data_IF_464314778160
#
_entry.id   IF_464314778160
#
_cell.length_a   1.000
_cell.length_b   1.000
_cell.length_c   1.000
_cell.angle_alpha   90.00
_cell.angle_beta   90.00
_cell.angle_gamma   90.00
#
_symmetry.space_group_name_H-M   'P 1'
#
loop_
_entity.id
_entity.type
_entity.pdbx_description
1 polymer ?
#
# COMPACT_ATOMS: atom_id res chain seq x y z
N UNK A 1 16.29 -87.43 -64.56
CA UNK A 1 16.67 -88.18 -63.00
C UNK A 1 16.98 -87.08 -62.16
N UNK A 2 15.84 -87.02 -61.22
CA UNK A 2 15.96 -86.35 -59.99
C UNK A 2 14.93 -86.52 -58.90
N UNK A 3 15.19 -86.40 -58.04
CA UNK A 3 15.13 -86.85 -56.46
C UNK A 3 13.64 -86.29 -56.23
N UNK A 4 12.98 -86.85 -55.51
CA UNK A 4 11.87 -85.77 -54.62
C UNK A 4 11.54 -85.36 -53.45
N UNK A 5 11.37 -84.00 -53.51
CA UNK A 5 11.72 -83.01 -52.41
C UNK A 5 10.06 -83.31 -51.49
N UNK A 6 10.72 -83.39 -49.73
CA UNK A 6 9.99 -83.57 -49.09
C UNK A 6 9.89 -82.89 -48.64
N UNK A 7 8.19 -82.00 -48.38
CA UNK A 7 7.80 -80.61 -47.82
C UNK A 7 7.75 -81.04 -46.32
N UNK A 8 7.54 -80.63 -45.74
CA UNK A 8 7.48 -80.77 -44.13
C UNK A 8 6.85 -79.35 -43.79
N UNK A 9 5.59 -79.35 -43.19
CA UNK A 9 4.64 -78.85 -42.40
C UNK A 9 5.17 -78.17 -41.26
N UNK A 10 5.65 -76.71 -40.37
CA UNK A 10 5.59 -76.90 -39.23
C UNK A 10 4.43 -75.95 -38.64
N UNK A 11 3.20 -75.91 -37.39
CA UNK A 11 2.50 -75.23 -37.10
C UNK A 11 2.93 -74.11 -36.52
N UNK A 12 2.38 -73.10 -37.23
CA UNK A 12 3.00 -72.34 -35.48
C UNK A 12 1.81 -72.39 -34.58
N UNK A 13 2.44 -72.30 -33.26
CA UNK A 13 1.65 -72.00 -32.47
C UNK A 13 1.78 -70.43 -31.71
N UNK A 14 0.32 -69.75 -32.08
CA UNK A 14 -0.12 -68.80 -30.98
C UNK A 14 -0.25 -68.78 -29.59
N UNK A 15 1.02 -68.24 -28.70
CA UNK A 15 1.10 -68.50 -27.28
C UNK A 15 0.31 -66.72 -27.15
N UNK A 16 -0.87 -66.56 -26.90
CA UNK A 16 -1.66 -65.73 -26.42
C UNK A 16 -1.20 -65.32 -24.68
N UNK A 17 -0.02 -64.19 -24.38
CA UNK A 17 0.01 -63.85 -23.19
C UNK A 17 -0.91 -63.60 -22.54
N UNK A 18 -1.90 -62.98 -21.24
CA UNK A 18 -2.77 -62.55 -21.07
C UNK A 18 -1.98 -61.32 -20.35
N UNK A 19 -2.54 -60.38 -21.59
CA UNK A 19 -2.04 -58.72 -20.58
C UNK A 19 -3.12 -58.68 -19.12
N UNK A 20 -2.48 -58.66 -18.15
CA UNK A 20 -2.74 -58.57 -17.11
C UNK A 20 -3.12 -56.98 -16.63
N UNK A 21 -4.07 -56.35 -17.06
CA UNK A 21 -4.43 -54.70 -16.62
C UNK A 21 -4.55 -54.67 -15.15
N UNK A 22 -3.07 -54.14 -14.95
CA UNK A 22 -3.32 -53.72 -13.36
C UNK A 22 -4.33 -52.78 -13.21
N UNK A 23 -5.31 -52.34 -12.80
CA UNK A 23 -6.36 -51.19 -12.79
C UNK A 23 -5.08 -50.04 -12.16
N UNK A 24 -5.57 -48.96 -12.46
CA UNK A 24 -4.63 -47.73 -11.77
C UNK A 24 -4.96 -47.85 -10.26
N UNK A 25 -4.34 -47.84 -9.28
CA UNK A 25 -4.80 -47.93 -8.02
C UNK A 25 -5.63 -46.49 -7.89
N UNK A 26 -6.68 -46.63 -7.61
CA UNK A 26 -7.20 -45.06 -7.20
C UNK A 26 -6.34 -43.88 -6.32
N UNK A 27 -5.95 -42.95 -6.95
CA UNK A 27 -5.07 -42.38 -6.59
C UNK A 27 -5.33 -41.65 -5.55
N UNK A 28 -4.74 -42.19 -4.01
CA UNK A 28 -5.05 -41.62 -2.77
C UNK A 28 -5.43 -39.96 -2.73
N UNK A 29 -6.54 -40.00 -2.17
CA UNK A 29 -7.31 -38.63 -2.54
C UNK A 29 -6.34 -37.54 -1.77
N UNK A 30 -5.65 -36.45 -2.77
CA UNK A 30 -4.93 -35.51 -2.17
C UNK A 30 -5.28 -34.84 -0.66
N UNK A 31 -4.79 -35.14 0.68
CA UNK A 31 -5.03 -34.25 1.94
C UNK A 31 -5.73 -33.34 1.65
N UNK A 32 -7.05 -32.49 1.90
CA UNK A 32 -7.71 -31.40 2.18
C UNK A 32 -8.01 -31.07 3.71
N UNK A 33 -7.96 -29.96 3.54
CA UNK A 33 -8.20 -29.00 4.99
C UNK A 33 -9.21 -27.77 4.38
N UNK A 34 -10.21 -28.15 5.79
CA UNK A 34 -11.22 -27.37 6.15
C UNK A 34 -10.90 -26.68 7.55
N UNK A 35 -11.55 -25.28 7.69
CA UNK A 35 -11.19 -25.10 8.87
C UNK A 35 -12.28 -22.94 9.16
N UNK A 36 -11.38 -22.63 9.88
CA UNK A 36 -11.83 -21.03 10.30
C UNK A 36 -10.35 -20.63 10.47
N UNK A 37 -9.67 -19.36 10.14
CA UNK A 37 -8.57 -18.57 10.21
C UNK A 37 -9.14 -17.94 11.47
N UNK A 38 -8.42 -17.90 12.41
CA UNK A 38 -8.38 -16.99 13.67
C UNK A 38 -7.13 -16.06 13.75
N UNK A 39 -6.99 -14.79 14.17
CA UNK A 39 -5.63 -14.30 14.62
C UNK A 39 -5.66 -13.13 15.90
N UNK A 40 -4.54 -12.87 16.23
CA UNK A 40 -4.38 -11.74 17.07
C UNK A 40 -3.42 -11.27 17.31
N UNK A 41 -3.19 -10.03 17.79
CA UNK A 41 -1.99 -9.23 17.83
C UNK A 41 -1.16 -9.15 19.24
N UNK A 42 0.06 -9.51 19.48
CA UNK A 42 0.72 -9.37 20.66
C UNK A 42 1.85 -8.82 20.85
N UNK A 43 3.05 -9.08 21.69
CA UNK A 43 4.31 -8.05 21.92
C UNK A 43 4.50 -6.60 21.12
N UNK A 44 3.61 -5.94 21.72
CA UNK A 44 4.27 -4.54 20.98
C UNK A 44 5.64 -3.99 21.30
N UNK A 45 5.55 -3.13 20.31
CA UNK A 45 7.52 -2.57 20.63
C UNK A 45 7.14 -0.92 20.33
N UNK A 46 7.83 -0.44 21.67
CA UNK A 46 7.31 0.74 22.44
C UNK A 46 8.64 1.65 22.13
N UNK A 47 9.39 1.25 21.20
CA UNK A 47 10.74 2.00 20.83
C UNK A 47 11.52 1.30 19.77
N UNK A 48 11.46 3.18 18.66
CA UNK A 48 10.97 2.93 17.39
C UNK A 48 11.89 4.38 16.70
N UNK A 49 11.63 4.21 15.59
CA UNK A 49 11.47 5.77 14.63
C UNK A 49 10.10 6.15 14.02
N UNK A 50 9.40 7.39 14.24
CA UNK A 50 8.81 7.81 13.12
C UNK A 50 9.69 8.73 12.30
N UNK A 51 9.01 9.22 11.11
CA UNK A 51 9.18 10.09 9.71
C UNK A 51 8.36 11.72 10.66
N UNK A 52 9.28 12.29 10.20
CA UNK A 52 9.29 13.51 10.23
C UNK A 52 8.80 14.20 8.69
N UNK A 53 7.63 15.29 9.12
CA UNK A 53 6.71 15.84 7.98
C UNK A 53 7.57 16.36 7.03
N UNK A 54 7.63 16.12 5.92
CA UNK A 54 8.10 16.89 4.78
C UNK A 54 9.71 15.96 3.99
N UNK A 55 10.15 15.43 5.39
CA UNK A 55 12.00 15.19 5.41
C UNK A 55 12.02 13.85 4.79
N UNK A 56 10.97 13.45 5.73
CA UNK A 56 10.47 11.93 6.15
C UNK A 56 12.05 10.89 6.62
N UNK A 57 12.71 11.91 7.49
CA UNK A 57 13.62 11.42 8.15
C UNK A 57 13.30 10.98 9.54
N UNK A 58 14.43 9.72 9.78
CA UNK A 58 13.63 9.40 11.04
C UNK A 58 14.09 9.62 12.57
N UNK A 59 12.93 9.89 13.02
CA UNK A 59 13.16 10.38 14.19
C UNK A 59 12.99 9.36 15.26
N UNK A 60 14.14 8.60 16.20
CA UNK A 60 13.65 7.87 17.18
C UNK A 60 13.19 8.43 18.64
N UNK A 61 12.09 7.74 19.03
CA UNK A 61 11.67 7.78 20.03
C UNK A 61 11.72 6.39 21.09
N UNK A 62 11.28 6.58 22.44
CA UNK A 62 11.12 5.50 23.29
C UNK A 62 10.10 6.06 23.99
N UNK A 63 8.97 5.19 23.79
CA UNK A 63 7.38 5.35 24.67
C UNK A 63 7.20 4.21 25.93
N UNK A 64 8.60 3.45 26.25
CA UNK A 64 8.28 2.03 26.92
C UNK A 64 7.27 2.88 28.20
N UNK A 65 7.49 4.21 28.81
CA UNK A 65 7.01 4.93 30.00
C UNK A 65 5.39 5.61 29.72
N UNK A 66 5.54 5.46 28.29
CA UNK A 66 4.58 6.58 28.23
C UNK A 66 3.18 5.93 26.93
N UNK A 67 3.94 4.77 26.09
CA UNK A 67 3.26 4.62 24.67
C UNK A 67 1.32 4.10 25.84
N UNK A 68 0.43 4.24 24.78
CA UNK A 68 -0.77 4.03 24.99
C UNK A 68 -1.79 2.81 24.41
N UNK A 69 -1.93 1.59 24.48
CA UNK A 69 -2.10 0.67 24.03
C UNK A 69 -3.32 -0.18 24.15
N UNK A 70 -3.99 -0.72 23.78
CA UNK A 70 -4.82 -1.68 23.77
C UNK A 70 -5.90 -3.09 23.33
N UNK A 71 -6.37 -4.12 23.54
CA UNK A 71 -6.72 -5.14 22.05
C UNK A 71 -5.63 -6.04 22.33
N UNK A 72 -4.29 -5.96 23.07
CA UNK A 72 -3.68 -7.10 22.56
C UNK A 72 -3.89 -8.34 23.56
N UNK A 73 -3.34 -9.21 22.73
CA UNK A 73 -4.19 -10.92 22.77
C UNK A 73 -5.42 -10.96 21.97
N UNK A 74 -5.98 -9.79 21.12
CA UNK A 74 -6.62 -9.99 20.80
C UNK A 74 -6.73 -9.83 18.74
N UNK A 75 -7.86 -10.06 18.52
CA UNK A 75 -7.83 -10.01 17.12
C UNK A 75 -8.24 -8.34 16.27
N UNK A 76 -7.96 -7.02 17.30
CA UNK A 76 -7.95 -5.95 17.45
C UNK A 76 -7.20 -5.18 18.25
N UNK A 77 -6.21 -4.56 18.06
CA UNK A 77 -5.21 -4.14 18.48
C UNK A 77 -5.56 -2.23 18.36
N UNK A 78 -5.42 -1.74 19.41
CA UNK A 78 -5.71 0.37 19.09
C UNK A 78 -4.58 0.39 20.28
N UNK A 79 -3.99 2.24 19.20
CA UNK A 79 -2.65 2.91 20.28
C UNK A 79 -3.32 4.58 19.72
N UNK A 80 -3.26 4.70 20.55
CA UNK A 80 -3.11 6.17 21.11
C UNK A 80 -3.07 7.24 22.42
N UNK A 81 -2.92 8.27 22.34
CA UNK A 81 -2.99 8.81 23.74
C UNK A 81 -4.40 9.96 23.70
N UNK A 82 -5.49 9.76 23.17
CA UNK A 82 -6.36 11.10 23.31
C UNK A 82 -6.78 11.48 24.63
N UNK A 83 -6.43 11.18 25.37
CA UNK A 83 -6.73 11.88 26.42
C UNK A 83 -8.16 11.45 26.78
N UNK A 84 -9.11 10.96 26.35
CA UNK A 84 -10.69 10.95 26.66
C UNK A 84 -11.47 11.75 25.70
N UNK A 85 -10.49 12.27 24.41
CA UNK A 85 -11.12 12.52 23.43
C UNK A 85 -11.89 11.73 22.73
N UNK A 86 -12.69 12.61 21.61
CA UNK A 86 -13.84 12.09 20.27
C UNK A 86 -13.40 11.54 19.34
N UNK A 87 -12.36 11.47 19.00
CA UNK A 87 -10.98 10.98 17.81
C UNK A 87 -10.98 9.15 17.88
N UNK A 88 -11.21 8.87 16.97
CA UNK A 88 -10.70 7.25 16.84
C UNK A 88 -9.44 7.13 16.41
N UNK A 89 -8.25 6.20 17.69
CA UNK A 89 -7.51 5.90 17.76
C UNK A 89 -6.86 5.13 16.66
N UNK A 90 -5.60 5.11 16.64
CA UNK A 90 -5.32 4.09 15.49
C UNK A 90 -5.21 2.81 16.17
N UNK A 91 -5.38 2.09 15.03
CA UNK A 91 -6.55 0.64 15.39
C UNK A 91 -6.26 -0.39 14.01
N UNK A 92 -5.69 -1.45 14.21
CA UNK A 92 -5.49 -2.54 13.39
C UNK A 92 -6.45 -3.64 13.61
N UNK A 93 -7.02 -4.49 12.61
CA UNK A 93 -8.14 -5.45 12.87
C UNK A 93 -7.53 -6.66 12.08
N UNK A 94 -7.47 -7.63 12.29
CA UNK A 94 -7.79 -9.10 11.58
C UNK A 94 -9.36 -9.78 11.75
N UNK A 95 -9.73 -10.12 10.31
CA UNK A 95 -10.62 -10.40 10.18
C UNK A 95 -10.89 -12.16 9.85
N UNK A 96 -10.73 -13.59 10.03
CA UNK A 96 -10.28 -14.12 9.56
C UNK A 96 -11.40 -15.32 8.50
N UNK A 97 -11.24 -15.53 7.68
CA UNK A 97 -12.55 -16.21 6.57
C UNK A 97 -12.04 -18.09 7.00
N UNK A 98 -13.33 -18.62 6.82
CA UNK A 98 -13.45 -19.70 6.65
C UNK A 98 -12.93 -20.34 5.24
N UNK A 99 -12.72 -21.43 5.17
CA UNK A 99 -12.21 -22.02 4.11
C UNK A 99 -12.22 -23.74 4.15
N UNK A 100 -12.45 -24.11 3.21
CA UNK A 100 -12.67 -25.62 2.65
C UNK A 100 -12.04 -26.13 2.09
N UNK A 101 -11.64 -27.78 1.70
CA UNK A 101 -11.17 -28.40 0.95
C UNK A 101 -9.72 -27.91 0.00
N UNK A 102 -8.91 -27.26 1.22
CA UNK A 102 -7.81 -26.47 0.24
C UNK A 102 -6.92 -27.63 0.43
N UNK A 103 -6.01 -27.82 -0.54
CA UNK A 103 -4.75 -28.50 -0.46
C UNK A 103 -3.76 -28.15 -0.10
N UNK A 104 -2.67 -29.11 0.00
CA UNK A 104 -1.22 -28.67 0.26
C UNK A 104 -0.82 -27.49 -0.73
N UNK A 105 0.08 -26.58 -0.39
CA UNK A 105 0.65 -25.59 -1.44
C UNK A 105 -0.33 -24.48 -2.01
N UNK A 106 -1.54 -24.89 -1.91
CA UNK A 106 -2.68 -24.19 -2.39
C UNK A 106 -2.88 -22.33 -1.90
N UNK A 107 -2.41 -21.50 -2.54
CA UNK A 107 -3.03 -20.46 -2.22
C UNK A 107 -4.36 -19.73 -1.77
N UNK A 108 -4.76 -19.53 -0.82
CA UNK A 108 -6.07 -18.86 -0.38
C UNK A 108 -6.05 -17.82 0.54
N UNK A 109 -7.40 -17.22 -0.02
CA UNK A 109 -7.54 -15.73 0.99
C UNK A 109 -7.68 -16.31 2.98
N UNK A 110 -6.58 -15.42 3.40
CA UNK A 110 -6.80 -16.57 5.20
C UNK A 110 -7.80 -15.01 5.73
N UNK A 111 -7.72 -14.05 5.31
CA UNK A 111 -8.53 -12.87 6.00
C UNK A 111 -8.62 -11.71 5.81
N UNK A 112 -9.14 -10.36 6.12
CA UNK A 112 -9.17 -9.30 5.87
C UNK A 112 -8.14 -8.46 7.26
N UNK A 113 -7.54 -7.48 6.86
CA UNK A 113 -6.38 -6.85 7.86
C UNK A 113 -7.21 -5.31 7.67
N UNK A 114 -8.04 -4.79 8.35
CA UNK A 114 -7.87 -3.69 8.45
C UNK A 114 -7.35 -2.69 9.52
N UNK A 115 -6.38 -1.68 8.10
CA UNK A 115 -6.06 -0.53 9.53
C UNK A 115 -6.43 0.97 9.51
N UNK A 116 -6.78 1.67 10.49
CA UNK A 116 -7.24 2.95 10.63
C UNK A 116 -5.96 3.43 11.42
N UNK A 117 -5.50 4.85 10.61
CA UNK A 117 -4.70 5.65 10.59
C UNK A 117 -5.61 6.77 11.18
N UNK A 118 -5.32 6.71 12.48
CA UNK A 118 -5.81 7.75 13.43
C UNK A 118 -4.89 8.65 13.84
N UNK A 119 -5.51 10.05 14.12
CA UNK A 119 -4.51 11.10 15.26
C UNK A 119 -3.37 10.29 15.94
N UNK A 120 -1.90 10.36 15.56
CA UNK A 120 -1.49 9.55 16.78
C UNK A 120 -0.72 10.99 17.30
N UNK A 121 -0.18 11.10 18.80
CA UNK A 121 1.21 11.66 19.15
C UNK A 121 2.33 11.02 19.53
N UNK A 122 3.08 11.79 19.24
CA UNK A 122 4.89 10.98 19.08
C UNK A 122 5.10 10.37 20.36
N UNK A 123 4.44 10.58 21.52
CA UNK A 123 4.37 10.20 22.75
C UNK A 123 3.21 8.58 23.18
N UNK A 124 2.22 8.41 21.88
CA UNK A 124 1.69 7.14 22.41
C UNK A 124 1.62 6.12 20.99
N UNK A 125 2.48 6.61 20.20
CA UNK A 125 3.35 5.73 19.02
C UNK A 125 3.82 3.87 19.51
N UNK A 126 3.32 3.47 19.05
CA UNK A 126 3.99 1.79 19.10
C UNK A 126 4.72 1.51 17.91
N UNK A 127 5.61 0.75 17.65
CA UNK A 127 6.58 0.67 16.60
C UNK A 127 6.62 -0.79 15.77
N UNK A 128 4.98 -1.48 16.69
CA UNK A 128 5.10 -3.10 16.18
C UNK A 128 4.15 -3.62 16.91
N UNK A 129 3.24 -5.03 16.12
CA UNK A 129 3.27 -6.21 16.96
C UNK A 129 3.53 -6.71 16.44
N UNK A 130 3.29 -8.05 16.84
CA UNK A 130 3.89 -9.63 16.76
C UNK A 130 2.02 -10.33 16.14
N UNK A 131 2.15 -10.00 14.80
CA UNK A 131 0.63 -11.15 14.38
C UNK A 131 0.79 -12.46 14.40
N UNK A 132 -0.36 -13.06 15.44
CA UNK A 132 -0.49 -14.69 15.11
C UNK A 132 -1.81 -14.94 14.20
N UNK A 133 -1.37 -16.36 13.14
CA UNK A 133 -2.45 -17.12 12.53
C UNK A 133 -2.81 -17.83 12.90
N UNK A 134 -4.17 -18.96 13.07
CA UNK A 134 -4.51 -20.49 13.28
C UNK A 134 -5.48 -20.43 12.28
N UNK A 135 -4.97 -21.91 11.57
CA UNK A 135 -6.21 -22.41 10.96
C UNK A 135 -6.77 -23.58 11.72
N UNK A 136 -5.93 -23.59 12.46
CA UNK A 136 -7.17 -24.92 13.85
C UNK A 136 -6.32 -26.51 13.16
N UNK A 137 -7.18 -27.29 13.77
CA UNK A 137 -6.77 -28.56 12.78
C UNK A 137 -5.50 -29.35 12.93
N UNK A 138 -4.58 -29.04 13.92
CA UNK A 138 -3.44 -29.51 13.42
C UNK A 138 -2.43 -28.82 12.75
N UNK A 139 -2.91 -27.37 12.62
CA UNK A 139 -1.81 -27.44 11.47
C UNK A 139 -1.51 -26.11 12.15
N UNK A 140 0.40 -26.07 12.31
CA UNK A 140 0.75 -25.12 12.87
C UNK A 140 1.03 -23.40 12.75
N UNK A 141 0.99 -22.66 13.15
CA UNK A 141 0.09 -21.41 13.12
C UNK A 141 1.64 -20.45 12.69
N UNK A 142 1.07 -19.47 11.87
CA UNK A 142 2.23 -18.57 11.44
C UNK A 142 2.16 -17.58 12.64
N UNK A 143 3.62 -17.31 13.52
CA UNK A 143 3.90 -15.83 14.03
C UNK A 143 4.62 -14.79 13.49
N UNK A 144 4.84 -13.46 13.15
CA UNK A 144 5.45 -12.67 12.23
C UNK A 144 5.01 -11.02 12.64
N UNK A 145 6.23 -10.63 13.10
CA UNK A 145 6.47 -8.77 13.13
C UNK A 145 5.94 -7.97 11.72
N UNK A 146 4.74 -7.02 12.48
CA UNK A 146 4.31 -6.15 11.99
C UNK A 146 5.23 -4.74 12.52
N UNK A 147 5.89 -4.63 11.60
CA UNK A 147 6.43 -3.19 12.19
C UNK A 147 5.89 -1.90 11.88
N UNK A 148 5.55 -1.05 12.46
CA UNK A 148 4.32 -0.07 12.19
C UNK A 148 5.63 1.33 12.36
N UNK A 149 5.25 2.07 11.35
CA UNK A 149 5.90 3.27 10.79
C UNK A 149 4.80 4.55 10.55
N UNK A 150 4.69 5.60 11.59
CA UNK A 150 4.00 6.42 11.67
C UNK A 150 4.66 7.51 10.93
N UNK A 151 4.01 8.40 10.16
CA UNK A 151 4.94 9.35 9.49
C UNK A 151 3.84 10.74 9.98
N UNK A 152 4.72 11.88 10.52
CA UNK A 152 4.28 13.57 11.27
C UNK A 152 3.64 14.32 9.93
N UNK A 153 2.27 13.98 10.06
CA UNK A 153 1.61 14.79 8.97
C UNK A 153 1.93 16.27 8.83
N UNK A 154 2.11 16.78 7.31
CA UNK A 154 2.24 17.65 6.68
C UNK A 154 0.95 18.25 6.61
N UNK A 155 0.18 17.82 6.43
CA UNK A 155 -1.28 18.01 5.75
C UNK A 155 -1.11 18.74 4.42
N UNK A 156 0.00 18.30 3.59
CA UNK A 156 0.09 18.74 2.00
C UNK A 156 -0.15 17.66 1.34
N UNK A 157 0.10 16.46 1.52
CA UNK A 157 -0.07 15.42 1.04
C UNK A 157 -0.54 13.76 1.66
N UNK A 158 -1.75 13.43 1.68
CA UNK A 158 -1.99 12.40 2.12
C UNK A 158 -1.51 11.40 2.15
N UNK A 159 -0.76 10.88 0.99
CA UNK A 159 0.01 9.72 0.28
C UNK A 159 0.99 10.07 1.11
N UNK A 160 2.17 10.84 1.39
CA UNK A 160 3.11 11.51 2.05
C UNK A 160 3.00 10.97 3.64
N UNK A 161 1.69 11.70 3.67
CA UNK A 161 1.63 11.82 5.48
C UNK A 161 0.76 10.08 5.79
N UNK A 162 1.16 9.44 5.00
CA UNK A 162 0.19 8.22 5.55
C UNK A 162 1.35 7.16 6.35
N UNK A 163 0.84 6.23 7.53
CA UNK A 163 1.04 5.53 8.22
C UNK A 163 1.33 4.01 7.65
N UNK A 164 2.70 3.39 8.03
CA UNK A 164 2.83 2.19 7.27
C UNK A 164 2.98 0.97 8.16
N UNK A 165 2.20 -0.31 7.74
CA UNK A 165 2.49 -1.76 8.16
C UNK A 165 3.06 -2.80 6.88
N UNK A 166 4.98 -2.62 7.60
CA UNK A 166 5.48 -3.26 6.65
C UNK A 166 5.69 -4.77 7.64
N UNK A 167 5.76 -5.82 6.49
CA UNK A 167 5.74 -7.37 6.73
C UNK A 167 6.48 -7.99 6.24
N UNK A 168 7.59 -8.28 7.11
CA UNK A 168 8.95 -8.60 6.42
C UNK A 168 9.04 -9.94 6.33
N UNK A 169 8.57 -10.75 6.98
CA UNK A 169 8.12 -12.09 6.85
C UNK A 169 6.98 -13.19 6.13
N UNK A 170 6.71 -12.17 5.37
CA UNK A 170 5.54 -12.93 4.12
C UNK A 170 6.60 -13.18 3.47
N UNK A 171 6.36 -14.31 2.18
CA UNK A 171 7.19 -15.23 0.94
C UNK A 171 7.19 -13.92 0.05
N UNK A 172 6.53 -12.51 -0.14
CA UNK A 172 6.59 -11.74 -0.40
C UNK A 172 6.26 -11.13 0.44
N UNK A 173 7.78 -9.88 0.96
CA UNK A 173 7.60 -8.99 1.81
C UNK A 173 6.90 -7.88 1.42
N UNK A 174 5.86 -6.99 2.30
CA UNK A 174 5.31 -6.16 1.60
C UNK A 174 4.53 -4.95 2.98
N UNK A 175 4.59 -4.19 2.26
CA UNK A 175 3.61 -2.66 2.66
C UNK A 175 2.60 -2.06 2.33
N UNK A 176 1.84 -2.00 3.11
CA UNK A 176 0.33 -1.58 3.59
C UNK A 176 0.50 -0.34 4.22
N UNK A 177 -0.14 0.86 3.38
CA UNK A 177 0.00 2.01 4.13
C UNK A 177 -1.33 2.76 3.74
N UNK A 178 -1.55 3.17 5.21
CA UNK A 178 -3.12 4.12 5.10
C UNK A 178 -3.21 5.38 5.23
N UNK A 179 -3.96 6.53 4.52
CA UNK A 179 -3.68 7.38 4.28
C UNK A 179 -4.40 8.15 5.54
N UNK A 180 -4.05 9.29 6.16
CA UNK A 180 -4.75 10.27 7.32
C UNK A 180 -6.21 9.76 7.37
N UNK A 181 -6.39 9.39 8.81
CA UNK A 181 -7.87 9.43 9.15
C UNK A 181 -8.50 8.93 8.43
N UNK A 182 -8.17 7.49 7.78
CA UNK A 182 -9.08 6.28 7.18
C UNK A 182 -8.80 5.22 7.20
N UNK A 183 -9.67 4.05 7.04
CA UNK A 183 -9.36 2.82 7.41
C UNK A 183 -9.34 2.56 5.81
N UNK A 184 -8.28 1.38 5.76
CA UNK A 184 -7.94 1.19 4.67
C UNK A 184 -7.78 -0.20 4.56
N UNK A 185 -8.64 -1.38 4.18
CA UNK A 185 -8.69 -3.11 4.29
C UNK A 185 -8.15 -3.65 3.22
N UNK A 186 -7.43 -4.57 3.23
CA UNK A 186 -6.04 -5.61 2.86
C UNK A 186 -6.76 -7.36 3.12
N UNK A 187 -6.85 -7.87 1.67
CA UNK A 187 -6.66 -9.60 1.99
C UNK A 187 -5.35 -10.06 1.92
N UNK A 188 -5.13 -11.15 3.24
CA UNK A 188 -4.13 -11.27 3.44
C UNK A 188 -4.41 -12.88 2.59
N UNK A 189 -3.28 -13.32 2.07
CA UNK A 189 -3.06 -14.41 1.04
C UNK A 189 -2.18 -15.84 2.39
N UNK A 190 -2.15 -16.85 2.10
CA UNK A 190 -1.44 -17.97 2.53
C UNK A 190 -1.81 -19.09 1.91
N UNK A 191 -1.19 -20.03 2.27
CA UNK A 191 -1.11 -21.48 2.27
C UNK A 191 -0.94 -22.10 3.29
N UNK A 192 -1.55 -23.40 3.41
CA UNK A 192 -1.01 -24.76 4.26
C UNK A 192 0.31 -25.72 3.29
N UNK A 193 1.40 -25.39 4.23
CA UNK A 193 2.59 -26.07 3.48
C UNK A 193 2.49 -27.40 3.46
N UNK A 194 3.77 -28.47 2.66
CA UNK A 194 2.98 -30.12 2.83
C UNK A 194 3.65 -30.43 4.45
N UNK A 195 4.44 -29.46 5.22
CA UNK A 195 4.88 -29.86 6.54
C UNK A 195 3.63 -29.15 7.80
N UNK A 196 2.69 -29.44 7.45
CA UNK A 196 0.96 -28.80 8.04
C UNK A 196 1.41 -27.31 8.83
N UNK A 197 1.84 -26.64 8.52
CA UNK A 197 2.60 -25.32 8.66
C UNK A 197 1.62 -24.11 7.86
N UNK A 198 1.15 -23.19 8.95
CA UNK A 198 0.29 -22.12 7.76
C UNK A 198 1.43 -21.36 7.78
N UNK A 199 1.35 -21.08 6.11
CA UNK A 199 2.51 -19.10 5.67
C UNK A 199 1.92 -18.78 4.87
N UNK A 200 2.23 -17.53 5.69
CA UNK A 200 1.67 -16.22 4.54
C UNK A 200 2.38 -15.89 3.66
N UNK A 201 1.23 -15.61 2.80
CA UNK A 201 2.12 -15.43 1.17
C UNK A 201 2.54 -14.17 0.72
N UNK A 202 1.49 -13.26 0.57
CA UNK A 202 0.90 -11.94 0.47
C UNK A 202 0.29 -11.51 0.99
N UNK A 203 0.03 -10.53 0.70
CA UNK A 203 -1.41 -9.23 1.22
C UNK A 203 -1.67 -8.12 -0.44
N UNK A 204 -2.97 -8.24 -0.48
CA UNK A 204 -3.19 -6.96 -1.61
C UNK A 204 -4.59 -6.44 -0.81
N UNK A 205 -4.43 -5.21 -1.35
CA UNK A 205 -5.50 -4.14 -0.83
C UNK A 205 -7.01 -4.80 -1.75
N UNK A 206 -8.01 -4.21 -1.11
CA UNK A 206 -8.94 -4.79 -1.89
C UNK A 206 -9.75 -4.19 -2.43
N UNK A 207 -10.79 -4.98 -2.81
CA UNK A 207 -11.32 -3.54 -4.04
C UNK A 207 -12.09 -2.47 -3.65
N UNK A 208 -11.95 -1.25 -3.65
CA UNK A 208 -12.80 -0.02 -3.60
C UNK A 208 -11.55 0.59 -2.58
N UNK A 209 -10.31 0.11 -1.38
CA UNK A 209 -9.76 0.54 -1.10
C UNK A 209 -8.62 1.80 -1.73
N UNK A 210 -8.56 1.34 -2.68
CA UNK A 210 -7.69 2.58 -3.30
C UNK A 210 -7.55 4.18 -3.24
N UNK A 211 -8.60 4.66 -2.30
CA UNK A 211 -9.30 6.12 -1.94
C UNK A 211 -8.29 6.33 -0.76
N UNK A 212 -8.05 5.09 -0.11
CA UNK A 212 -7.64 4.94 1.55
C UNK A 212 -6.50 4.72 1.63
N UNK A 213 -5.90 4.01 0.89
CA UNK A 213 -4.42 3.46 1.20
C UNK A 213 -3.67 2.79 -0.09
N UNK A 214 -3.06 1.90 0.04
CA UNK A 214 -1.98 1.33 -0.93
C UNK A 214 -1.30 -0.27 -0.51
N UNK A 215 -0.91 -0.93 -1.36
CA UNK A 215 -0.43 -1.80 -0.96
C UNK A 215 1.43 -2.14 -1.84
N UNK A 216 1.82 -2.07 -1.43
CA UNK A 216 3.62 -2.24 -2.41
C UNK A 216 4.37 -3.70 -1.81
N UNK A 217 4.87 -4.07 -3.10
CA UNK A 217 5.91 -4.96 -2.83
C UNK A 217 6.79 -5.19 -2.65
N UNK A 218 7.54 -5.62 -1.49
CA UNK A 218 9.29 -5.03 -1.04
C UNK A 218 9.12 -4.32 0.50
N UNK A 219 10.18 -3.83 0.91
CA UNK A 219 10.50 -3.00 1.86
C UNK A 219 10.20 -1.27 1.53
N UNK A 220 9.24 -0.61 1.70
CA UNK A 220 9.09 0.21 2.12
C UNK A 220 9.99 1.25 3.28
N UNK A 221 10.52 0.42 4.34
CA UNK A 221 11.11 0.99 4.97
C UNK A 221 12.45 1.95 4.55
N UNK A 222 12.34 3.31 4.77
CA UNK A 222 12.93 3.94 4.12
C UNK A 222 12.82 4.64 2.73
N UNK A 223 11.42 4.28 2.05
CA UNK A 223 11.23 4.57 0.79
C UNK A 223 10.05 6.33 1.17
N UNK A 224 10.64 7.32 0.50
CA UNK A 224 9.92 8.52 0.92
C UNK A 224 8.46 8.63 0.12
N UNK A 225 8.03 7.79 -0.59
CA UNK A 225 6.97 7.20 -0.55
C UNK A 225 6.15 6.27 -1.30
N UNK A 226 5.50 5.49 -0.08
CA UNK A 226 5.38 4.01 -0.54
C UNK A 226 4.14 3.83 -1.44
N UNK A 227 3.04 4.94 -1.41
CA UNK A 227 2.42 4.88 -2.30
C UNK A 227 2.45 5.75 -3.65
N UNK A 228 2.71 5.45 -4.54
CA UNK A 228 3.18 6.47 -5.71
C UNK A 228 1.91 6.72 -6.12
N UNK A 229 1.95 8.23 -5.80
CA UNK A 229 0.95 8.96 -6.67
C UNK A 229 1.74 9.04 -7.91
N UNK A 230 0.72 8.94 -8.90
CA UNK A 230 1.00 9.07 -10.35
C UNK A 230 1.88 10.05 -10.74
N UNK A 231 1.65 11.15 -10.49
CA UNK A 231 2.51 12.07 -10.52
C UNK A 231 3.48 12.70 -9.41
N UNK A 232 3.34 11.80 -7.87
CA UNK A 232 4.32 11.52 -7.36
C UNK A 232 5.03 13.29 -6.67
N UNK A 233 6.19 13.64 -6.74
CA UNK A 233 7.11 14.66 -6.75
C UNK A 233 6.79 15.84 -6.96
N UNK A 234 6.62 15.39 -8.46
CA UNK A 234 5.93 16.83 -9.39
C UNK A 234 4.67 17.02 -8.83
N UNK A 235 3.62 16.41 -8.71
CA UNK A 235 2.48 16.80 -7.53
C UNK A 235 3.00 17.54 -6.53
N UNK A 236 3.85 17.60 -5.68
CA UNK A 236 4.22 17.66 -4.23
C UNK A 236 4.55 19.23 -4.61
N UNK A 237 5.99 18.91 -5.61
CA UNK A 237 6.69 20.19 -5.96
C UNK A 237 5.50 21.52 -6.26
N UNK A 238 4.80 21.12 -7.17
CA UNK A 238 4.01 22.18 -7.63
C UNK A 238 3.13 22.82 -6.21
N UNK A 239 2.63 21.88 -5.58
CA UNK A 239 2.23 22.04 -4.33
C UNK A 239 2.78 23.15 -3.53
N UNK A 240 3.75 22.82 -2.89
CA UNK A 240 4.90 23.47 -2.36
C UNK A 240 5.75 24.65 -3.07
N UNK A 241 5.54 24.91 -4.27
CA UNK A 241 6.23 26.19 -5.06
C UNK A 241 4.97 27.29 -4.72
N UNK A 242 3.98 26.82 -4.82
CA UNK A 242 2.16 27.80 -4.58
C UNK A 242 1.73 27.96 -3.39
N UNK A 243 2.28 27.15 -2.48
CA UNK A 243 1.24 26.74 -0.98
C UNK A 243 1.80 27.94 -0.39
N UNK A 244 3.03 28.43 -0.15
CA UNK A 244 3.74 29.34 0.39
C UNK A 244 3.07 30.81 0.32
N UNK A 245 3.15 31.62 1.82
CA UNK A 245 3.64 33.13 1.79
C UNK A 245 3.99 33.52 0.30
N UNK A 246 3.05 34.03 -1.27
CA UNK A 246 3.68 33.91 -2.18
C UNK A 246 4.34 35.01 -2.58
N UNK A 247 3.77 36.52 -1.45
CA UNK A 247 3.81 37.63 -1.34
C UNK A 247 4.27 37.97 0.31
N UNK A 248 5.64 38.12 0.83
CA UNK A 248 6.37 38.00 1.59
C UNK A 248 4.87 38.91 3.13
N UNK A 249 5.02 40.10 3.05
CA UNK A 249 3.88 41.35 3.62
C UNK A 249 2.86 41.77 3.08
N UNK A 250 2.54 41.36 1.97
CA UNK A 250 1.76 42.01 1.06
C UNK A 250 0.18 40.93 0.80
N UNK A 251 -0.93 41.13 0.90
CA UNK A 251 -2.12 40.47 0.77
C UNK A 251 -2.29 40.45 -1.45
N UNK A 252 -2.40 38.85 -1.58
CA UNK A 252 -3.04 39.03 -2.58
C UNK A 252 -4.52 39.46 -2.14
N UNK A 253 -4.75 39.60 -3.91
CA UNK A 253 -6.09 40.37 -4.16
C UNK A 253 -7.23 38.65 -4.17
N UNK A 254 -8.39 39.32 -3.27
CA UNK A 254 -9.19 37.61 -3.06
C UNK A 254 -9.43 36.62 -4.43
N UNK A 255 -9.28 37.62 -5.23
CA UNK A 255 -10.06 36.92 -6.71
C UNK A 255 -8.41 36.44 -7.07
N UNK A 256 -7.55 36.56 -7.19
CA UNK A 256 -5.98 35.88 -7.37
C UNK A 256 -6.02 34.86 -6.38
N UNK A 257 -6.36 34.89 -5.35
CA UNK A 257 -5.83 34.00 -4.05
C UNK A 257 -7.11 32.98 -4.03
N UNK A 258 -8.23 33.35 -4.51
CA UNK A 258 -9.24 31.90 -4.61
C UNK A 258 -9.27 31.03 -6.02
N UNK A 259 -8.00 31.49 -7.37
CA UNK A 259 -8.02 31.08 -8.15
C UNK A 259 -6.75 29.79 -8.12
N UNK A 260 -5.86 30.57 -7.42
CA UNK A 260 -4.57 29.15 -6.51
C UNK A 260 -5.27 28.65 -5.78
N UNK A 261 -6.09 28.89 -4.97
CA UNK A 261 -6.59 27.63 -4.09
C UNK A 261 -7.51 26.57 -4.87
N UNK A 262 -7.91 27.30 -5.58
CA UNK A 262 -8.79 26.30 -7.29
C UNK A 262 -7.59 25.44 -8.21
N UNK A 263 -6.81 25.75 -7.96
CA UNK A 263 -5.35 25.19 -8.72
C UNK A 263 -5.13 23.83 -7.40
N UNK A 264 -4.89 24.33 -6.55
CA UNK A 264 -4.21 23.64 -5.66
C UNK A 264 -5.43 22.73 -5.30
N UNK A 265 -6.87 23.02 -5.02
CA UNK A 265 -7.61 21.26 -4.79
C UNK A 265 -7.96 20.78 -6.20
N UNK A 266 -7.45 20.98 -7.14
CA UNK A 266 -7.21 20.42 -8.52
C UNK A 266 -6.18 19.37 -8.78
N UNK A 267 -5.31 19.87 -8.37
CA UNK A 267 -3.87 18.94 -7.76
C UNK A 267 -3.92 18.08 -6.74
N UNK A 268 -4.84 18.06 -5.93
CA UNK A 268 -4.98 17.03 -4.90
C UNK A 268 -6.04 16.14 -5.78
N UNK A 269 -6.91 16.71 -6.57
CA UNK A 269 -7.54 15.46 -7.08
C UNK A 269 -6.88 14.42 -8.35
N UNK A 270 -5.81 15.79 -8.79
CA UNK A 270 -4.95 15.01 -9.47
C UNK A 270 -4.14 14.07 -9.36
N UNK A 271 -3.59 14.35 -7.63
CA UNK A 271 -2.48 13.50 -7.23
C UNK A 271 -3.04 11.83 -6.66
N UNK A 272 -4.47 12.32 -6.53
CA UNK A 272 -5.40 10.62 -5.97
C UNK A 272 -6.16 10.01 -7.32
N UNK A 273 -5.62 10.33 -8.53
CA UNK A 273 -5.61 9.43 -9.67
C UNK A 273 -5.05 8.48 -10.18
N UNK A 274 -5.14 7.29 -10.21
CA UNK A 274 -4.32 6.12 -11.00
C UNK A 274 -4.07 6.03 -11.77
N UNK A 275 -4.63 6.74 -12.77
CA UNK A 275 -4.23 6.78 -14.12
C UNK A 275 -3.36 7.95 -14.89
N UNK A 276 -2.01 7.49 -15.08
CA UNK A 276 -0.95 8.63 -15.89
C UNK A 276 -1.58 9.34 -16.75
N UNK A 277 -2.31 8.75 -17.62
CA UNK A 277 -2.87 9.88 -19.14
C UNK A 277 -3.78 10.78 -18.10
N UNK A 278 -4.72 10.52 -17.19
CA UNK A 278 -5.64 11.25 -16.48
C UNK A 278 -4.64 12.70 -15.22
N UNK A 279 -3.64 11.85 -15.42
CA UNK A 279 -2.48 12.27 -13.75
C UNK A 279 -1.85 13.71 -15.14
N UNK A 280 -1.18 13.75 -16.13
CA UNK A 280 -0.45 14.19 -17.51
C UNK A 280 -1.54 15.24 -17.35
N UNK A 281 -2.85 14.85 -18.01
CA UNK A 281 -3.88 15.88 -18.11
C UNK A 281 -4.53 16.73 -17.29
N UNK A 282 -4.33 16.26 -16.12
CA UNK A 282 -5.08 16.91 -15.03
C UNK A 282 -4.03 18.24 -14.41
N UNK A 283 -2.60 17.32 -14.35
CA UNK A 283 -0.91 18.57 -14.05
C UNK A 283 -1.30 19.72 -15.19
N UNK A 284 -1.30 19.31 -16.20
CA UNK A 284 -1.48 19.91 -17.87
C UNK A 284 -2.32 21.38 -17.29
N UNK A 285 -3.51 21.10 -17.07
CA UNK A 285 -4.48 21.76 -16.30
C UNK A 285 -4.50 22.69 -15.22
N UNK A 286 -3.72 21.80 -14.19
CA UNK A 286 -3.40 22.69 -13.31
C UNK A 286 -2.37 23.80 -13.68
N UNK A 287 -1.54 23.55 -14.38
CA UNK A 287 -0.59 24.56 -14.63
C UNK A 287 -0.97 25.52 -15.42
N UNK A 288 -2.00 25.60 -16.47
CA UNK A 288 -2.51 26.80 -17.26
C UNK A 288 -3.41 27.64 -16.10
N UNK A 289 -3.80 27.01 -15.58
CA UNK A 289 -4.36 27.97 -13.81
C UNK A 289 -3.41 28.87 -13.19
N UNK A 290 -2.09 28.37 -13.47
CA UNK A 290 -1.60 28.61 -12.19
C UNK A 290 -0.41 29.91 -13.22
N UNK A 291 -0.17 29.50 -14.30
CA UNK A 291 0.10 30.78 -15.41
C UNK A 291 -0.71 31.63 -16.01
N UNK A 292 -2.13 31.40 -15.91
CA UNK A 292 -3.33 32.83 -16.07
C UNK A 292 -2.88 33.53 -14.62
N UNK A 293 -2.75 32.47 -13.50
CA UNK A 293 -2.68 33.89 -11.81
C UNK A 293 -2.02 34.58 -12.04
N UNK A 294 -0.33 34.39 -12.46
CA UNK A 294 1.09 35.01 -12.82
C UNK A 294 0.85 36.47 -13.66
N UNK A 295 -0.05 35.87 -14.80
CA UNK A 295 -0.89 37.25 -15.68
C UNK A 295 -1.15 37.95 -14.84
N UNK A 296 -2.80 37.65 -14.14
CA UNK A 296 -3.45 37.75 -13.81
C UNK A 296 -2.11 39.13 -12.27
N UNK A 297 -1.72 38.57 -11.77
CA UNK A 297 -0.67 39.10 -10.65
C UNK A 297 0.12 40.29 -11.33
N UNK A 298 0.96 40.35 -12.51
CA UNK A 298 1.34 41.13 -13.58
C UNK A 298 0.41 42.23 -13.62
N UNK A 299 -0.63 41.90 -14.15
CA UNK A 299 -2.19 43.05 -14.73
C UNK A 299 -2.40 43.90 -13.35
N UNK A 300 -2.24 42.92 -12.23
CA UNK A 300 -2.68 43.70 -10.87
C UNK A 300 -1.64 44.48 -10.06
N UNK A 301 -0.21 44.14 -10.07
CA UNK A 301 1.21 45.16 -10.29
C UNK A 301 0.59 46.65 -10.99
N UNK A 302 0.57 46.40 -12.71
CA UNK A 302 0.87 47.58 -13.40
C UNK A 302 -0.76 48.37 -13.10
N UNK A 303 -1.76 48.25 -12.35
CA UNK A 303 -2.83 48.77 -11.66
C UNK A 303 -2.21 48.96 -10.14
N UNK A 304 -1.38 48.84 -9.52
CA UNK A 304 -0.52 49.82 -8.32
C UNK A 304 -1.61 48.61 -7.24
N UNK A 305 -2.34 47.07 -7.88
CA UNK A 305 -3.18 46.71 -6.49
C UNK A 305 -1.89 45.85 -5.91
N UNK A 306 -1.15 45.20 -6.55
CA UNK A 306 -0.09 44.57 -5.54
C UNK A 306 1.29 45.23 -6.24
N UNK A 307 2.57 45.07 -5.31
CA UNK A 307 3.56 45.72 -5.63
C UNK A 307 4.25 44.53 -7.09
N UNK A 308 5.16 45.14 -7.56
CA UNK A 308 5.82 44.30 -8.58
C UNK A 308 7.22 43.17 -7.72
N UNK A 309 7.31 43.21 -7.25
CA UNK A 309 8.03 42.28 -6.04
C UNK A 309 7.33 41.23 -5.95
N UNK A 310 5.47 41.08 -5.63
CA UNK A 310 4.70 40.52 -5.27
C UNK A 310 4.20 39.67 -6.75
N UNK A 311 4.66 40.69 -7.36
CA UNK A 311 3.63 39.47 -8.97
C UNK A 311 5.02 38.67 -9.80
N UNK A 312 6.10 39.34 -9.39
CA UNK A 312 7.69 38.52 -9.48
C UNK A 312 7.67 37.32 -8.98
N UNK A 313 7.43 37.18 -7.32
CA UNK A 313 7.04 36.31 -6.39
C UNK A 313 6.20 35.32 -6.92
N UNK A 314 5.24 35.87 -7.40
CA UNK A 314 3.89 34.59 -8.11
C UNK A 314 4.13 34.25 -8.98
N UNK A 315 5.56 34.81 -9.55
CA UNK A 315 5.64 34.42 -11.41
C UNK A 315 7.03 33.29 -11.31
N UNK A 316 8.19 33.43 -10.27
CA UNK A 316 8.69 32.52 -9.97
C UNK A 316 8.10 31.77 -8.96
N UNK A 317 7.22 31.63 -8.31
CA UNK A 317 6.51 30.40 -8.05
C UNK A 317 6.09 29.13 -8.82
N UNK A 318 5.43 29.52 -9.82
CA UNK A 318 4.68 29.51 -11.17
C UNK A 318 5.76 28.75 -12.09
N UNK A 319 6.76 29.68 -12.37
CA UNK A 319 8.29 28.99 -13.04
C UNK A 319 8.69 27.57 -12.45
N UNK A 320 8.92 27.86 -11.27
CA UNK A 320 9.91 26.70 -10.57
C UNK A 320 8.52 25.67 -10.40
N UNK A 321 7.71 25.73 -10.16
CA UNK A 321 6.43 24.91 -10.65
C UNK A 321 6.91 23.85 -12.06
N UNK A 322 6.68 25.00 -12.62
CA UNK A 322 6.67 24.38 -13.99
C UNK A 322 7.91 24.06 -14.88
N UNK A 323 9.12 24.06 -14.38
CA UNK A 323 10.31 23.13 -14.52
C UNK A 323 10.23 22.07 -13.88
N UNK A 324 9.94 22.05 -12.67
CA UNK A 324 9.47 19.88 -12.51
C UNK A 324 8.60 19.33 -13.13
N UNK A 325 7.89 20.33 -13.59
CA UNK A 325 6.51 19.55 -14.87
C UNK A 325 7.29 18.98 -15.95
N UNK A 326 7.46 19.74 -16.30
CA UNK A 326 8.00 19.96 -18.26
C UNK A 326 9.22 18.42 -18.37
N UNK A 327 9.47 18.20 -17.41
CA UNK A 327 10.39 16.85 -17.71
C UNK A 327 9.37 15.30 -17.48
N UNK A 328 8.89 15.35 -16.62
CA UNK A 328 7.72 14.76 -16.54
C UNK A 328 6.61 14.61 -17.57
N UNK A 329 6.41 15.60 -18.17
CA UNK A 329 5.07 15.74 -18.93
C UNK A 329 5.88 15.16 -20.78
N UNK A 330 7.20 14.93 -20.50
CA UNK A 330 7.76 15.01 -21.84
C UNK A 330 8.07 13.21 -21.95
N UNK A 331 8.00 12.36 -20.63
CA UNK A 331 8.26 11.18 -20.56
C UNK A 331 7.12 10.21 -21.23
N UNK A 332 7.68 9.60 -22.11
CA UNK A 332 6.65 8.49 -22.70
C UNK A 332 5.46 7.38 -22.34
N UNK A 333 4.36 6.95 -22.68
CA UNK A 333 4.09 6.05 -21.50
C UNK A 333 4.87 4.47 -22.02
N UNK A 334 4.91 4.01 -20.96
CA UNK A 334 5.35 2.71 -20.78
C UNK A 334 4.81 1.56 -20.57
#
# INVERSE_FOLDING_TARGET
MKQPLRITIVGIVCLLAPSMVVPPTPGAATPSYSGTITGFFDSPVLSGDFLQAGTHQPVPRDNTAAAVGSGFDTSSVAWNDDNGGTVAPSALTFTGNSFGDVAPGQVFALGTLTYFNGPNSPASLIFGVTMHLSAGGGIGPFAGPVAIVSTQNANIDRAADADLLFFSNFEIPSTLAAFENSAVTAIVFGKIADTLQLEVTSISLAQGEADHGCVVEGSAVGSTAPCASVCGDVCAAVALAVAGPLCESEQLPAGLNRRIRQALRLLEQVASTDSERKAKSGVTRVMKRLQRSATIARGAAKRGRISAACAEAVGRAVGNARSQVEPWLSTSDR
#
